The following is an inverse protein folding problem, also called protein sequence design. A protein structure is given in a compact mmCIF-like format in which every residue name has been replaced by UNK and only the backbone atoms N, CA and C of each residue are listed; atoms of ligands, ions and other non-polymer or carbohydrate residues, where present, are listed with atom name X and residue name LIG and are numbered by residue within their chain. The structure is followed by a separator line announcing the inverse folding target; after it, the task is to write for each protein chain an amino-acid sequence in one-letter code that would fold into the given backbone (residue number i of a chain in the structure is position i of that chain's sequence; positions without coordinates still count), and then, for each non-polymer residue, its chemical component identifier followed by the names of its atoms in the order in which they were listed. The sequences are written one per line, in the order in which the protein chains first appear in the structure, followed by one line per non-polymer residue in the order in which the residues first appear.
data_IF_374573761871
#
_entry.id   IF_374573761871
#
_cell.length_a   1.000
_cell.length_b   1.000
_cell.length_c   1.000
_cell.angle_alpha   90.00
_cell.angle_beta   90.00
_cell.angle_gamma   90.00
#
_symmetry.space_group_name_H-M   'P 1'
#
loop_
_entity.id
_entity.type
_entity.pdbx_description
1 polymer ?
#
# COMPACT_ATOMS: atom_id res chain seq x y z
N UNK A 1 14.79 4.34 16.03
CA UNK A 1 14.78 4.32 14.92
C UNK A 1 14.35 2.68 14.99
N UNK A 2 12.77 1.93 14.77
CA UNK A 2 12.96 2.60 13.38
C UNK A 2 10.98 2.21 13.42
N UNK A 3 10.11 2.55 14.67
CA UNK A 3 9.00 1.99 14.04
C UNK A 3 7.86 2.87 12.80
N UNK A 4 8.57 4.04 12.47
CA UNK A 4 8.06 5.26 11.25
C UNK A 4 8.33 4.36 10.14
N UNK A 5 9.85 3.67 10.09
CA UNK A 5 11.00 2.82 8.91
C UNK A 5 10.44 1.54 8.30
N UNK A 6 9.83 0.68 9.41
CA UNK A 6 9.11 -0.15 9.39
C UNK A 6 7.77 -0.32 9.24
N UNK A 7 7.25 0.58 9.28
CA UNK A 7 5.64 0.97 8.63
C UNK A 7 5.77 1.23 7.14
N UNK A 8 6.73 2.40 7.21
CA UNK A 8 7.45 2.68 5.66
C UNK A 8 7.19 1.92 4.78
N UNK A 9 8.65 0.75 5.05
CA UNK A 9 8.91 -0.31 4.55
C UNK A 9 7.46 -1.68 3.92
N UNK A 10 6.61 -1.80 5.37
CA UNK A 10 5.68 -2.70 5.23
C UNK A 10 4.31 -1.56 4.31
N UNK A 11 4.15 -0.73 4.77
CA UNK A 11 3.09 0.16 3.29
C UNK A 11 3.86 0.38 1.66
N UNK A 12 5.39 0.49 1.46
CA UNK A 12 5.44 0.19 0.37
C UNK A 12 5.65 -0.52 -0.15
N UNK A 13 5.85 -2.42 0.81
CA UNK A 13 5.87 -3.58 0.02
C UNK A 13 4.39 -4.09 -0.02
N UNK A 14 3.26 -3.47 0.59
CA UNK A 14 2.12 -3.70 0.55
C UNK A 14 1.78 -2.86 -0.88
N UNK A 15 1.60 -2.19 -0.67
CA UNK A 15 1.23 -1.25 -2.00
C UNK A 15 2.31 -1.26 -3.70
N UNK A 16 3.06 -2.51 -3.12
CA UNK A 16 4.25 -3.08 -4.50
C UNK A 16 3.25 -3.73 -5.13
N UNK A 17 2.77 -5.05 -4.00
CA UNK A 17 2.44 -5.65 -4.15
C UNK A 17 0.88 -5.18 -4.97
N UNK A 18 0.33 -4.45 -4.27
CA UNK A 18 -1.11 -4.21 -4.86
C UNK A 18 -0.99 -3.48 -5.79
N UNK A 19 -0.43 -2.98 -6.66
CA UNK A 19 -0.31 -2.05 -8.11
C UNK A 19 0.58 -3.20 -9.22
N UNK A 20 1.54 -3.71 -8.60
CA UNK A 20 2.36 -4.82 -9.27
C UNK A 20 1.09 -5.69 -9.71
N UNK A 21 0.55 -6.56 -8.81
CA UNK A 21 -0.19 -7.57 -9.17
C UNK A 21 -1.49 -7.32 -9.32
N UNK A 22 -2.35 -6.32 -9.17
CA UNK A 22 -3.28 -5.65 -9.96
C UNK A 22 -2.79 -5.35 -11.41
N UNK A 23 -1.69 -4.44 -11.93
CA UNK A 23 -1.10 -4.24 -12.94
C UNK A 23 -0.86 -5.49 -13.96
N UNK A 24 -0.47 -6.28 -13.37
CA UNK A 24 -0.18 -7.51 -13.81
C UNK A 24 -1.42 -8.89 -14.21
N UNK A 25 -2.17 -8.52 -13.53
CA UNK A 25 -3.76 -9.60 -13.79
C UNK A 25 -4.29 -8.59 -14.62
N UNK A 26 -4.41 -7.22 -14.69
CA UNK A 26 -5.09 -6.37 -15.57
C UNK A 26 -4.33 -6.98 -17.38
N UNK A 27 -3.39 -7.02 -17.28
CA UNK A 27 -2.68 -7.31 -18.24
C UNK A 27 -2.62 -8.41 -19.17
N UNK A 28 -2.74 -9.62 -18.15
CA UNK A 28 -3.87 -11.34 -18.74
C UNK A 28 -4.57 -10.59 -19.09
N UNK A 29 -5.73 -10.30 -18.45
CA UNK A 29 -7.28 -10.06 -18.57
C UNK A 29 -7.47 -9.26 -20.48
N UNK A 30 -6.46 -8.41 -20.58
CA UNK A 30 -7.00 -7.83 -21.57
C UNK A 30 -6.12 -7.88 -22.64
N UNK A 31 -4.51 -8.23 -22.26
CA UNK A 31 -3.58 -8.02 -23.56
C UNK A 31 -2.85 -10.12 -23.57
N UNK A 32 -3.52 -10.85 -22.45
CA UNK A 32 -2.89 -12.17 -22.50
C UNK A 32 -2.78 -12.58 -23.76
N UNK A 33 -2.02 -13.91 -24.18
CA UNK A 33 -2.73 -14.77 -25.36
C UNK A 33 -3.44 -15.44 -25.28
N UNK A 34 -4.04 -15.87 -24.30
CA UNK A 34 -5.26 -16.23 -24.22
C UNK A 34 -6.47 -15.50 -24.33
N UNK A 35 -6.75 -14.48 -24.95
CA UNK A 35 -7.00 -13.39 -24.87
C UNK A 35 -8.85 -13.14 -24.32
N UNK A 36 -8.23 -12.86 -22.75
CA UNK A 36 -9.19 -12.44 -21.93
C UNK A 36 -10.16 -13.89 -21.72
N UNK A 37 -10.30 -15.05 -21.72
CA UNK A 37 -11.38 -15.97 -21.13
C UNK A 37 -11.48 -16.04 -19.84
N UNK A 38 -12.43 -16.44 -19.30
CA UNK A 38 -12.77 -16.23 -17.99
C UNK A 38 -11.46 -17.05 -16.98
N UNK A 39 -10.88 -16.38 -16.30
CA UNK A 39 -9.44 -16.86 -15.62
C UNK A 39 -9.82 -16.74 -13.97
N UNK A 40 -10.59 -17.90 -13.43
CA UNK A 40 -10.97 -18.41 -12.38
C UNK A 40 -9.64 -17.95 -11.13
N UNK A 41 -8.55 -17.80 -11.48
CA UNK A 41 -7.25 -17.33 -10.75
C UNK A 41 -7.58 -15.94 -10.31
N UNK A 42 -7.95 -15.30 -11.64
CA UNK A 42 -7.98 -13.56 -11.54
C UNK A 42 -9.02 -13.18 -10.65
N UNK A 43 -9.82 -14.10 -10.03
CA UNK A 43 -11.44 -13.76 -9.52
C UNK A 43 -10.92 -13.84 -8.26
N UNK A 44 -9.92 -15.03 -7.81
CA UNK A 44 -9.08 -14.94 -6.89
C UNK A 44 -8.27 -14.19 -6.11
N UNK A 45 -7.07 -13.86 -6.98
CA UNK A 45 -5.92 -12.63 -7.14
C UNK A 45 -6.05 -12.17 -6.93
N UNK A 46 -6.63 -11.62 -7.72
CA UNK A 46 -7.30 -9.83 -8.00
C UNK A 46 -8.17 -8.83 -6.87
N UNK A 47 -8.74 -9.66 -6.22
CA UNK A 47 -9.75 -8.81 -4.68
C UNK A 47 -7.95 -9.04 -3.72
N UNK A 48 -7.23 -10.30 -3.53
CA UNK A 48 -6.07 -10.19 -2.49
C UNK A 48 -4.87 -9.07 -3.14
N UNK A 49 -5.40 -8.58 -3.93
CA UNK A 49 -3.70 -7.40 -4.79
C UNK A 49 -4.71 -6.17 -4.43
N UNK A 50 -5.84 -6.49 -4.55
CA UNK A 50 -6.68 -4.93 -4.23
C UNK A 50 -6.65 -4.52 -2.54
N UNK A 51 -6.67 -5.82 -1.86
CA UNK A 51 -7.11 -5.28 -0.31
C UNK A 51 -5.67 -5.21 -0.20
N UNK A 52 -4.38 -6.17 -0.41
CA UNK A 52 -3.07 -5.51 -0.40
C UNK A 52 -2.90 -4.22 -0.46
N UNK A 53 -3.21 -3.66 -1.82
CA UNK A 53 -3.41 -2.49 -2.32
C UNK A 53 -3.56 -1.00 -1.01
N UNK A 54 -4.92 -1.39 -0.71
CA UNK A 54 -5.45 -0.43 -0.11
C UNK A 54 -5.76 -0.40 1.58
N UNK A 55 -4.38 -1.83 2.00
CA UNK A 55 -4.31 -1.64 3.91
C UNK A 55 -2.48 -0.78 3.43
N UNK A 56 -2.24 -1.23 2.17
CA UNK A 56 -0.59 -0.81 2.12
C UNK A 56 -1.16 1.22 1.94
N UNK A 57 -2.07 1.63 1.36
CA UNK A 57 -2.32 3.14 1.41
C UNK A 57 -2.95 3.76 2.70
N UNK A 58 -3.38 2.78 3.31
CA UNK A 58 -3.71 2.93 4.47
C UNK A 58 -2.76 3.26 5.73
N UNK A 59 -1.86 2.16 5.82
CA UNK A 59 -0.78 2.33 6.31
C UNK A 59 -0.07 3.39 5.88
N UNK A 60 0.69 3.95 4.63
CA UNK A 60 0.84 4.82 4.21
C UNK A 60 0.40 6.17 5.09
N UNK A 61 -0.80 6.37 5.14
CA UNK A 61 -1.40 7.60 5.69
C UNK A 61 -1.31 7.69 7.23
N UNK A 62 -1.74 6.16 7.99
CA UNK A 62 -1.07 6.63 9.68
C UNK A 62 -0.09 6.87 9.69
N UNK A 63 1.34 6.83 8.72
CA UNK A 63 2.61 7.02 8.82
C UNK A 63 2.39 8.31 8.48
N UNK A 64 2.19 8.95 7.89
CA UNK A 64 2.41 10.33 7.52
C UNK A 64 1.55 11.50 8.80
N UNK A 65 0.35 10.60 9.31
CA UNK A 65 -0.46 11.34 10.44
C UNK A 65 0.79 11.32 11.56
N UNK A 66 1.24 9.74 11.91
CA UNK A 66 1.99 10.23 13.17
C UNK A 66 3.09 10.61 13.09
N UNK A 67 3.65 10.87 12.20
CA UNK A 67 5.04 11.68 12.03
C UNK A 67 4.86 13.42 12.07
N UNK A 68 2.92 13.71 11.24
CA UNK A 68 2.90 15.36 11.67
C UNK A 68 2.42 15.21 13.11
N UNK A 69 1.98 14.59 14.14
CA UNK A 69 1.23 14.73 14.87
C UNK A 69 3.03 14.72 16.24
N UNK A 70 3.81 14.03 15.75
CA UNK A 70 5.27 14.01 16.59
C UNK A 70 5.45 15.24 16.22
N UNK A 71 5.97 15.16 15.18
CA UNK A 71 6.67 17.24 14.59
C UNK A 71 5.87 18.23 15.60
N UNK A 72 4.71 18.26 15.56
CA UNK A 72 3.51 19.22 16.43
C UNK A 72 3.91 19.31 17.41
N UNK A 73 3.99 17.72 18.32
CA UNK A 73 4.03 17.98 19.78
C UNK A 73 5.69 18.11 20.24
N UNK A 74 6.68 18.28 19.19
CA UNK A 74 7.60 18.51 19.64
C UNK A 74 7.75 20.21 19.62
N UNK A 75 6.90 20.50 18.40
CA UNK A 75 7.20 22.07 18.28
C UNK A 75 6.52 22.73 19.45
N UNK A 76 5.60 22.38 20.12
CA UNK A 76 4.90 22.68 21.14
C UNK A 76 5.75 22.23 22.79
N UNK A 77 6.42 21.47 22.50
CA UNK A 77 7.47 21.05 23.81
C UNK A 77 8.33 22.47 23.73
N UNK A 78 8.80 22.71 22.60
CA UNK A 78 9.88 23.80 22.23
C UNK A 78 9.60 25.20 22.64
N UNK A 79 8.36 25.73 22.13
CA UNK A 79 7.82 26.97 22.74
C UNK A 79 7.24 27.35 23.95
N UNK A 80 7.49 26.44 25.03
CA UNK A 80 6.92 26.56 26.28
C UNK A 80 8.27 26.53 27.32
N UNK A 81 9.48 26.37 26.61
CA UNK A 81 10.84 26.38 27.02
C UNK A 81 11.46 27.66 26.86
#
# INVERSE_FOLDING_TARGET
MTTARTLHWISTAMLAVGFLGVGALLYDAFSGPEGGGANIGLGIIMPVCLLAGVVGLALGAVAVVATWWGARAERSRASVR
#
